data_IF_773908532480
#
_entry.id   IF_773908532480
#
_cell.length_a   1.000
_cell.length_b   1.000
_cell.length_c   1.000
_cell.angle_alpha   90.00
_cell.angle_beta   90.00
_cell.angle_gamma   90.00
#
_symmetry.space_group_name_H-M   'P 1'
#
loop_
_entity.id
_entity.type
_entity.pdbx_description
1 polymer ?
#
# COMPACT_ATOMS: atom_id res chain seq x y z
N UNK A 1 23.57 -63.85 -15.45
CA UNK A 1 21.43 -64.10 -15.06
C UNK A 1 20.78 -62.59 -15.80
N UNK A 2 20.26 -63.37 -17.03
CA UNK A 2 19.10 -64.57 -17.15
C UNK A 2 18.05 -63.35 -16.20
N UNK A 3 16.70 -62.91 -16.70
CA UNK A 3 16.12 -63.55 -18.08
C UNK A 3 14.92 -62.17 -18.38
N UNK A 4 14.53 -61.97 -19.06
CA UNK A 4 13.48 -60.87 -19.93
C UNK A 4 12.19 -61.36 -20.03
N UNK A 5 11.42 -60.56 -19.40
CA UNK A 5 10.01 -60.35 -19.46
C UNK A 5 9.31 -60.68 -20.34
N UNK A 6 8.32 -61.66 -21.21
CA UNK A 6 7.88 -61.47 -21.81
C UNK A 6 6.28 -60.76 -22.54
N UNK A 7 5.95 -60.48 -23.79
CA UNK A 7 5.11 -59.67 -24.24
C UNK A 7 3.96 -60.34 -24.35
N UNK A 8 2.17 -60.24 -24.14
CA UNK A 8 1.39 -60.93 -24.30
C UNK A 8 0.14 -60.29 -24.72
N UNK A 9 -0.37 -60.28 -26.27
CA UNK A 9 -1.10 -59.26 -26.33
C UNK A 9 -2.77 -60.22 -26.71
N UNK A 10 -3.71 -60.01 -26.39
CA UNK A 10 -5.08 -61.29 -26.80
C UNK A 10 -6.06 -59.90 -27.04
N UNK A 11 -6.11 -60.19 -28.51
CA UNK A 11 -8.00 -59.25 -29.35
C UNK A 11 -8.85 -60.47 -28.64
N UNK A 12 -9.72 -59.61 -28.35
CA UNK A 12 -11.07 -60.57 -28.67
C UNK A 12 -12.60 -59.44 -29.24
N UNK A 13 -13.05 -59.76 -29.80
CA UNK A 13 -14.17 -58.63 -31.25
C UNK A 13 -15.49 -59.82 -31.00
N UNK A 14 -16.45 -59.36 -30.60
CA UNK A 14 -18.09 -59.30 -31.24
C UNK A 14 -18.98 -60.48 -30.96
N UNK A 15 -20.35 -60.25 -31.44
CA UNK A 15 -21.34 -60.94 -31.33
C UNK A 15 -22.27 -60.64 -29.61
N UNK A 16 -23.40 -59.97 -29.90
CA UNK A 16 -24.25 -59.98 -30.87
C UNK A 16 -25.43 -58.99 -30.56
N UNK A 17 -26.52 -58.70 -31.34
CA UNK A 17 -27.37 -57.94 -31.83
C UNK A 17 -28.45 -58.61 -31.52
N UNK A 18 -29.35 -58.39 -30.24
CA UNK A 18 -30.83 -58.68 -30.52
C UNK A 18 -31.74 -57.37 -30.09
N UNK A 19 -32.36 -56.97 -31.43
CA UNK A 19 -33.63 -55.93 -31.36
C UNK A 19 -34.88 -56.53 -30.08
N UNK A 20 -34.98 -55.63 -29.68
CA UNK A 20 -36.67 -55.67 -29.89
C UNK A 20 -37.51 -54.34 -29.70
N UNK A 21 -38.64 -54.61 -30.64
CA UNK A 21 -39.29 -53.20 -30.63
C UNK A 21 -39.82 -52.95 -29.79
N UNK A 22 -40.39 -51.23 -28.54
CA UNK A 22 -41.50 -50.95 -27.78
C UNK A 22 -41.84 -49.50 -28.56
N UNK A 23 -42.94 -49.67 -29.29
CA UNK A 23 -43.80 -48.48 -29.26
C UNK A 23 -43.64 -47.34 -29.07
N UNK A 24 -42.96 -46.08 -30.14
CA UNK A 24 -43.49 -44.63 -29.84
C UNK A 24 -45.18 -43.77 -28.80
N UNK A 25 -44.40 -43.62 -27.61
CA UNK A 25 -45.17 -42.11 -27.04
C UNK A 25 -44.86 -41.29 -27.10
N UNK A 26 -46.10 -40.45 -27.72
CA UNK A 26 -45.84 -38.54 -28.17
C UNK A 26 -45.29 -38.15 -27.18
N UNK A 27 -44.71 -37.40 -26.59
CA UNK A 27 -43.98 -36.84 -25.78
C UNK A 27 -44.55 -35.44 -26.23
N UNK A 28 -45.19 -34.99 -24.56
CA UNK A 28 -46.13 -33.18 -25.11
C UNK A 28 -44.83 -32.35 -25.04
N UNK A 29 -45.35 -31.37 -26.29
CA UNK A 29 -44.16 -30.15 -26.60
C UNK A 29 -43.38 -29.76 -25.54
N UNK A 30 -42.67 -29.00 -25.82
CA UNK A 30 -42.39 -28.04 -24.67
C UNK A 30 -43.04 -26.83 -23.93
N UNK A 31 -43.78 -26.48 -22.71
CA UNK A 31 -44.38 -25.59 -22.77
C UNK A 31 -43.53 -24.92 -21.98
N UNK A 32 -43.14 -23.60 -22.77
CA UNK A 32 -42.35 -22.59 -22.41
C UNK A 32 -42.72 -21.83 -21.12
N UNK A 33 -41.97 -21.56 -19.86
CA UNK A 33 -42.19 -20.90 -18.63
C UNK A 33 -42.46 -19.55 -19.64
N UNK A 34 -42.74 -18.42 -19.02
CA UNK A 34 -42.32 -17.03 -19.01
C UNK A 34 -41.30 -17.02 -18.40
N UNK A 35 -39.88 -16.28 -19.31
CA UNK A 35 -38.70 -16.00 -18.38
C UNK A 35 -39.21 -15.11 -17.34
N UNK A 36 -39.32 -14.92 -16.23
CA UNK A 36 -39.10 -14.35 -14.52
C UNK A 36 -38.47 -13.23 -15.48
N UNK A 37 -38.80 -11.97 -15.44
CA UNK A 37 -37.93 -11.04 -15.39
C UNK A 37 -36.91 -11.15 -14.01
N UNK A 38 -35.70 -10.32 -14.46
CA UNK A 38 -34.04 -11.00 -13.72
C UNK A 38 -34.91 -9.37 -12.61
N UNK A 39 -35.20 -9.93 -11.60
CA UNK A 39 -34.39 -8.77 -10.30
C UNK A 39 -33.36 -7.70 -10.62
N UNK A 40 -33.20 -6.90 -11.02
CA UNK A 40 -32.07 -6.19 -10.98
C UNK A 40 -31.73 -6.08 -9.90
N UNK A 41 -30.20 -6.28 -9.95
CA UNK A 41 -29.24 -6.56 -9.23
C UNK A 41 -29.24 -5.45 -8.14
N UNK A 42 -29.02 -5.69 -7.32
CA UNK A 42 -28.78 -4.05 -6.04
C UNK A 42 -27.38 -3.53 -6.86
N UNK A 43 -28.02 -2.20 -7.53
CA UNK A 43 -26.62 -0.80 -7.57
C UNK A 43 -26.36 -1.06 -5.86
N UNK A 44 -24.50 -1.57 -5.99
CA UNK A 44 -24.00 -1.51 -5.00
C UNK A 44 -23.44 0.63 -5.34
N UNK A 45 -24.51 1.03 -4.63
CA UNK A 45 -24.50 3.09 -4.77
C UNK A 45 -22.79 2.83 -3.55
N UNK A 46 -21.61 2.89 -4.26
CA UNK A 46 -20.45 2.97 -3.08
C UNK A 46 -20.73 4.33 -2.19
N UNK A 47 -20.31 4.13 -1.06
CA UNK A 47 -20.63 5.18 -0.24
C UNK A 47 -20.08 6.04 -0.46
N UNK A 48 -20.39 7.40 -0.03
CA UNK A 48 -19.91 8.84 -1.06
C UNK A 48 -18.91 9.27 0.36
N UNK A 49 -17.88 8.19 -0.04
CA UNK A 49 -16.64 8.67 0.59
C UNK A 49 -16.45 10.24 1.11
N UNK A 50 -16.05 11.09 1.89
CA UNK A 50 -15.31 12.60 1.98
C UNK A 50 -13.89 12.28 1.32
N UNK A 51 -14.41 13.01 -0.20
CA UNK A 51 -12.92 13.26 -0.73
C UNK A 51 -11.88 14.63 -0.64
N UNK A 52 -12.48 15.21 0.16
CA UNK A 52 -11.79 16.22 0.87
C UNK A 52 -10.73 16.43 1.85
N UNK A 53 -11.03 15.23 2.67
CA UNK A 53 -10.24 14.88 3.35
C UNK A 53 -8.82 14.73 2.89
N UNK A 54 -7.67 14.93 3.53
CA UNK A 54 -6.26 14.61 3.55
C UNK A 54 -5.49 14.12 4.67
N UNK A 55 -4.62 13.20 4.33
CA UNK A 55 -3.59 12.48 4.96
C UNK A 55 -2.27 12.36 4.40
N UNK A 56 -1.40 12.01 5.37
CA UNK A 56 0.29 11.69 5.39
C UNK A 56 0.98 10.69 5.87
N UNK A 57 1.82 10.34 5.13
CA UNK A 57 2.27 9.06 5.54
C UNK A 57 4.02 9.39 6.20
N UNK A 58 4.16 8.32 7.50
CA UNK A 58 5.38 8.40 8.09
C UNK A 58 6.65 7.35 7.73
N UNK A 59 7.59 7.94 7.27
CA UNK A 59 8.41 6.49 6.65
C UNK A 59 9.66 6.39 7.69
N UNK A 60 9.54 5.49 8.37
CA UNK A 60 10.69 5.03 9.66
C UNK A 60 11.40 3.75 9.10
N UNK A 61 12.85 4.02 9.41
CA UNK A 61 13.64 2.64 8.61
C UNK A 61 14.25 2.12 10.75
N UNK A 62 14.92 2.22 11.25
CA UNK A 62 15.58 1.63 12.15
C UNK A 62 16.02 2.65 13.59
N UNK A 63 15.30 1.52 14.54
CA UNK A 63 15.54 2.06 15.72
C UNK A 63 17.27 1.68 16.54
N UNK A 64 17.34 2.85 17.43
CA UNK A 64 18.50 2.12 17.71
C UNK A 64 18.90 3.07 19.19
N UNK A 65 19.96 2.73 20.15
CA UNK A 65 19.96 3.30 21.28
C UNK A 65 21.26 5.01 21.18
N UNK A 66 22.05 4.30 20.28
CA UNK A 66 22.71 5.48 19.61
C UNK A 66 22.79 5.16 18.15
N UNK A 67 22.67 6.60 17.70
CA UNK A 67 22.46 7.06 16.38
C UNK A 67 24.15 6.96 15.86
N UNK A 68 24.00 6.17 14.70
CA UNK A 68 25.37 6.93 13.80
C UNK A 68 24.96 6.86 12.28
N UNK A 69 23.83 6.64 12.09
CA UNK A 69 23.06 7.22 10.28
C UNK A 69 21.91 7.82 10.59
N UNK A 70 22.24 9.43 10.96
CA UNK A 70 20.95 9.87 11.43
C UNK A 70 19.77 10.28 10.17
N UNK A 71 19.60 9.94 8.79
CA UNK A 71 18.99 9.74 7.87
C UNK A 71 18.13 8.85 7.52
N UNK A 72 18.93 7.37 8.73
CA UNK A 72 17.72 6.36 8.80
C UNK A 72 17.38 5.69 10.20
N UNK A 73 18.31 6.57 11.02
CA UNK A 73 18.02 5.95 12.66
C UNK A 73 17.56 7.17 13.33
N UNK A 74 16.77 6.36 14.01
CA UNK A 74 15.91 7.33 15.46
C UNK A 74 15.96 6.20 16.83
N UNK A 75 15.85 6.95 17.99
CA UNK A 75 16.15 6.52 18.70
C UNK A 75 14.45 6.21 19.55
N UNK A 76 14.48 4.89 20.26
CA UNK A 76 13.38 4.89 20.75
C UNK A 76 12.41 5.78 21.73
N UNK A 77 13.07 6.24 22.38
CA UNK A 77 12.29 7.65 23.12
C UNK A 77 11.69 8.59 22.37
N UNK A 78 12.84 9.01 21.21
CA UNK A 78 12.06 9.74 19.97
C UNK A 78 10.89 9.13 19.65
N UNK A 79 10.88 8.41 19.21
CA UNK A 79 10.17 7.32 18.33
C UNK A 79 8.34 7.33 19.16
N UNK A 80 8.69 7.01 20.57
CA UNK A 80 7.66 6.79 21.68
C UNK A 80 6.81 8.52 21.71
N UNK A 81 7.80 9.62 21.72
CA UNK A 81 7.57 10.82 21.41
C UNK A 81 6.56 11.54 20.67
N UNK A 82 7.14 11.07 19.79
CA UNK A 82 5.85 10.68 18.26
C UNK A 82 4.94 10.03 18.23
N UNK A 83 4.98 8.49 18.67
CA UNK A 83 3.34 8.89 18.69
C UNK A 83 2.47 8.69 19.95
N UNK A 84 3.09 9.27 21.28
CA UNK A 84 2.65 10.23 22.21
C UNK A 84 2.12 11.40 21.66
N UNK A 85 2.68 12.29 20.68
CA UNK A 85 2.28 13.85 20.12
C UNK A 85 1.27 13.22 19.23
N UNK A 86 1.33 12.16 18.23
CA UNK A 86 0.03 11.67 17.56
C UNK A 86 -1.19 11.70 18.46
N UNK A 87 -0.86 11.14 19.37
CA UNK A 87 -2.39 10.78 20.26
C UNK A 87 -3.08 11.76 20.89
N UNK A 88 -1.75 12.75 21.91
CA UNK A 88 -2.03 13.55 22.80
C UNK A 88 -3.07 14.48 21.51
N UNK A 89 -2.34 14.78 20.42
CA UNK A 89 -3.01 15.79 18.86
C UNK A 89 -4.81 15.55 18.42
N UNK A 90 -5.34 14.12 18.90
CA UNK A 90 -6.40 13.42 18.72
C UNK A 90 -6.04 13.03 17.05
N UNK A 91 -4.81 12.68 16.47
CA UNK A 91 -4.90 12.36 15.01
C UNK A 91 -4.47 10.70 14.98
N UNK A 92 -5.37 10.14 14.50
CA UNK A 92 -6.05 8.78 14.46
C UNK A 92 -4.56 8.13 13.39
N UNK A 93 -4.44 6.67 13.81
CA UNK A 93 -3.47 6.39 12.98
C UNK A 93 -4.14 5.07 12.73
N UNK A 94 -4.21 5.42 11.02
CA UNK A 94 -5.01 4.10 10.30
C UNK A 94 -4.09 3.03 9.57
N UNK A 95 -4.56 2.15 9.10
CA UNK A 95 -3.65 1.31 8.34
C UNK A 95 -3.66 1.51 6.80
N UNK A 96 -2.09 1.12 6.23
CA UNK A 96 -1.99 1.78 4.71
C UNK A 96 -3.78 0.89 3.98
N UNK A 97 -3.98 -0.15 3.98
CA UNK A 97 -5.22 -0.87 3.48
C UNK A 97 -6.92 0.33 3.82
N UNK A 98 -6.58 0.53 4.46
CA UNK A 98 -7.96 1.46 5.18
C UNK A 98 -7.96 2.99 4.13
N UNK A 99 -6.01 3.29 4.05
CA UNK A 99 -6.04 4.17 3.02
C UNK A 99 -6.48 4.02 1.25
N UNK A 100 -6.22 3.37 1.00
CA UNK A 100 -6.58 2.68 0.06
C UNK A 100 -7.92 2.16 -0.54
N UNK A 101 -8.69 1.82 0.63
CA UNK A 101 -10.08 1.91 0.66
C UNK A 101 -10.36 3.39 0.47
N UNK A 102 -9.99 3.99 1.03
CA UNK A 102 -10.71 5.48 0.90
C UNK A 102 -10.12 5.76 -0.37
N UNK A 103 -9.36 5.58 -1.12
CA UNK A 103 -8.75 5.92 -2.47
C UNK A 103 -9.59 5.54 -3.45
N UNK A 104 -10.29 3.90 -3.18
CA UNK A 104 -10.79 3.75 -4.08
C UNK A 104 -12.60 3.77 -3.73
N UNK A 105 -12.90 4.89 -2.94
CA UNK A 105 -14.34 5.22 -2.30
C UNK A 105 -14.90 4.45 -1.90
N UNK A 106 -14.11 3.05 -0.99
CA UNK A 106 -15.02 2.20 -0.32
C UNK A 106 -15.32 2.42 1.22
N UNK A 107 -14.47 3.03 1.73
CA UNK A 107 -13.96 3.31 3.28
C UNK A 107 -14.16 5.02 3.57
N UNK A 108 -14.76 6.13 4.38
CA UNK A 108 -14.04 6.97 4.71
C UNK A 108 -13.04 6.96 5.72
N UNK A 109 -11.65 8.00 5.74
CA UNK A 109 -10.93 8.02 6.94
C UNK A 109 -11.25 9.10 7.69
N UNK A 110 -10.81 8.80 9.07
CA UNK A 110 -10.59 10.40 10.13
C UNK A 110 -10.31 11.38 9.60
N UNK A 111 -11.03 12.41 10.39
CA UNK A 111 -10.64 13.97 9.40
C UNK A 111 -9.01 14.27 9.83
N UNK A 112 -9.00 13.90 11.02
CA UNK A 112 -7.28 13.84 11.35
C UNK A 112 -6.80 12.84 11.57
N UNK A 113 -5.75 12.07 10.69
CA UNK A 113 -5.31 10.73 10.40
C UNK A 113 -4.28 10.85 10.01
N UNK A 114 -3.09 9.68 10.30
CA UNK A 114 -2.10 9.72 9.32
C UNK A 114 -1.32 8.10 9.31
N UNK A 115 -0.45 7.71 8.62
CA UNK A 115 0.02 6.29 7.96
C UNK A 115 1.11 6.43 9.17
N UNK A 116 1.29 5.16 9.45
CA UNK A 116 2.84 4.82 9.76
C UNK A 116 3.24 3.83 8.83
N UNK A 117 4.55 3.67 8.31
CA UNK A 117 5.25 2.66 7.41
C UNK A 117 6.87 2.57 7.89
N UNK A 118 7.61 1.30 7.93
CA UNK A 118 8.72 1.10 7.87
C UNK A 118 9.02 0.51 7.04
N UNK A 119 10.80 0.90 6.61
CA UNK A 119 11.34 0.65 5.65
C UNK A 119 12.43 -0.73 6.55
N UNK A 120 13.15 -1.50 4.77
CA UNK A 120 14.11 -2.65 5.08
C UNK A 120 13.87 -3.51 5.84
N UNK A 121 12.70 -4.01 6.99
CA UNK A 121 12.37 -5.09 7.52
C UNK A 121 13.93 -5.05 8.75
N UNK A 122 14.06 -3.90 9.52
CA UNK A 122 15.09 -4.22 10.65
C UNK A 122 14.77 -4.82 11.71
N UNK A 123 14.99 -5.61 12.46
CA UNK A 123 15.06 -6.13 14.26
C UNK A 123 14.37 -5.77 15.02
N UNK A 124 14.84 -4.52 14.89
CA UNK A 124 14.51 -3.50 16.24
C UNK A 124 12.51 -2.94 16.01
N UNK A 125 12.45 -3.03 14.15
CA UNK A 125 10.85 -3.10 14.21
C UNK A 125 9.63 -4.32 15.04
N UNK A 126 10.35 -5.47 14.89
CA UNK A 126 9.62 -6.16 15.69
C UNK A 126 10.46 -5.76 17.17
N UNK A 127 11.47 -5.87 17.68
CA UNK A 127 11.97 -6.14 19.10
C UNK A 127 11.46 -4.52 19.90
N UNK A 128 11.45 -3.32 19.12
CA UNK A 128 11.06 -1.69 19.39
C UNK A 128 10.01 -1.29 19.26
N UNK A 129 9.62 -1.17 18.32
CA UNK A 129 8.59 -0.28 17.45
C UNK A 129 7.63 -0.61 17.86
N UNK A 130 7.47 -2.27 17.30
CA UNK A 130 5.76 -3.27 17.90
C UNK A 130 5.37 -3.00 19.28
N UNK A 131 6.38 -3.15 19.89
CA UNK A 131 6.27 -3.13 21.65
C UNK A 131 5.33 -1.41 21.86
N UNK A 132 6.10 -0.47 21.22
CA UNK A 132 5.39 1.12 21.50
C UNK A 132 3.92 1.25 20.71
N UNK A 133 4.01 1.10 19.61
CA UNK A 133 2.81 1.19 18.99
C UNK A 133 1.89 0.27 19.15
N UNK A 134 1.38 -0.87 20.00
CA UNK A 134 1.45 -1.59 20.96
C UNK A 134 0.30 -0.62 22.09
N UNK A 135 1.60 0.13 23.11
CA UNK A 135 1.17 1.12 23.83
C UNK A 135 0.05 1.64 23.27
N UNK A 136 -0.35 2.38 22.18
CA UNK A 136 -1.07 3.64 21.84
C UNK A 136 -2.10 2.57 20.71
N UNK A 137 -2.09 1.52 20.63
CA UNK A 137 -3.36 0.63 19.98
C UNK A 137 -2.87 1.26 18.57
N UNK A 138 -2.14 1.37 18.19
CA UNK A 138 -1.45 1.97 16.14
C UNK A 138 -1.00 0.85 15.41
N UNK A 139 -1.88 0.59 14.34
CA UNK A 139 -0.92 -0.46 13.53
C UNK A 139 -0.32 0.15 12.77
N UNK A 140 0.57 -0.24 11.72
CA UNK A 140 1.84 -0.12 10.65
C UNK A 140 2.10 -0.77 9.89
N UNK A 141 2.61 -0.51 8.43
CA UNK A 141 2.82 -1.05 7.50
C UNK A 141 4.47 -1.23 7.36
N UNK A 142 4.81 -2.64 7.31
CA UNK A 142 6.34 -3.19 6.95
C UNK A 142 6.80 -2.87 5.57
N UNK A 143 7.32 -2.79 4.66
CA UNK A 143 8.20 -2.65 3.36
C UNK A 143 9.54 -3.07 3.38
N UNK A 144 9.13 -4.66 2.71
CA UNK A 144 10.49 -5.70 3.00
C UNK A 144 11.33 -5.71 1.67
N UNK A 145 12.22 -5.65 1.95
CA UNK A 145 13.37 -6.36 0.59
C UNK A 145 13.60 -7.55 1.53
N UNK A 146 13.51 -8.50 0.22
CA UNK A 146 13.48 -10.35 0.87
C UNK A 146 14.80 -10.32 0.56
N UNK A 147 15.87 -9.90 0.07
CA UNK A 147 17.06 -10.89 0.51
C UNK A 147 17.57 -10.01 2.11
N UNK A 148 17.21 -8.68 2.20
CA UNK A 148 17.66 -8.56 3.90
C UNK A 148 17.10 -9.61 5.31
N UNK A 149 16.11 -10.58 4.78
CA UNK A 149 15.81 -11.65 5.08
C UNK A 149 16.22 -12.74 4.70
N UNK A 150 16.43 -13.03 3.96
CA UNK A 150 17.17 -14.38 3.45
C UNK A 150 18.13 -14.44 3.94
N UNK A 151 18.32 -15.44 4.89
CA UNK A 151 19.27 -16.46 6.09
C UNK A 151 20.10 -14.96 7.23
N UNK A 152 19.15 -14.14 7.43
CA UNK A 152 19.26 -13.53 8.64
C UNK A 152 20.95 -13.04 8.77
N UNK A 153 21.83 -12.95 7.84
CA UNK A 153 23.16 -12.82 8.24
C UNK A 153 23.46 -11.96 6.91
N UNK A 154 22.59 -11.19 6.03
CA UNK A 154 22.51 -9.53 5.41
C UNK A 154 22.56 -8.67 6.61
N UNK A 155 23.09 -7.98 6.67
CA UNK A 155 22.94 -7.12 7.97
C UNK A 155 22.99 -6.99 9.06
N UNK A 156 24.12 -8.13 9.20
CA UNK A 156 25.03 -8.48 10.42
C UNK A 156 23.94 -8.93 11.63
N UNK A 157 23.30 -9.88 11.26
CA UNK A 157 22.35 -10.34 12.41
C UNK A 157 21.25 -9.09 12.90
N UNK A 158 20.87 -8.38 12.40
CA UNK A 158 20.11 -6.92 12.02
C UNK A 158 18.57 -7.00 12.07
N UNK A 159 18.29 -8.14 10.49
CA UNK A 159 17.28 -8.04 10.10
C UNK A 159 16.43 -8.95 10.72
N UNK A 160 15.24 -8.59 10.18
CA UNK A 160 13.89 -9.51 10.98
C UNK A 160 13.78 -10.90 10.15
N UNK A 161 13.46 -11.76 11.25
CA UNK A 161 13.21 -13.21 10.51
C UNK A 161 12.02 -13.26 10.00
N UNK A 162 11.19 -14.86 9.35
CA UNK A 162 10.60 -14.86 8.29
C UNK A 162 9.70 -15.33 9.33
N UNK A 163 9.97 -15.76 10.23
CA UNK A 163 8.70 -16.18 11.80
C UNK A 163 8.74 -15.22 12.74
N UNK A 164 9.29 -13.74 12.56
CA UNK A 164 8.77 -13.06 13.24
C UNK A 164 7.89 -12.14 12.42
N UNK A 165 8.39 -11.96 10.82
CA UNK A 165 7.08 -11.45 9.98
C UNK A 165 6.25 -11.70 9.84
N UNK A 166 5.80 -13.32 10.07
CA UNK A 166 4.92 -14.28 10.21
C UNK A 166 3.73 -14.16 11.19
N UNK A 167 4.84 -13.70 12.54
CA UNK A 167 4.20 -13.44 13.75
C UNK A 167 3.79 -11.97 13.76
N UNK A 168 3.68 -11.03 13.15
CA UNK A 168 3.97 -9.52 13.09
C UNK A 168 2.66 -9.69 11.99
N UNK A 169 2.36 -10.16 11.17
CA UNK A 169 1.61 -10.58 10.09
C UNK A 169 -0.04 -11.05 10.86
N UNK A 170 0.00 -12.13 11.77
CA UNK A 170 -1.10 -12.99 12.47
C UNK A 170 -1.50 -12.21 13.45
N UNK A 171 -0.74 -11.11 13.78
CA UNK A 171 -1.21 -10.05 14.83
C UNK A 171 -1.46 -8.49 13.85
N UNK A 172 -1.86 -8.98 12.66
CA UNK A 172 -2.17 -7.88 12.04
C UNK A 172 -1.85 -6.70 11.67
N UNK A 173 -0.21 -6.78 12.07
CA UNK A 173 0.96 -5.70 10.76
C UNK A 173 0.92 -6.02 9.57
N UNK A 174 0.86 -5.08 8.68
CA UNK A 174 0.38 -5.09 6.88
C UNK A 174 2.09 -5.16 6.76
N UNK A 175 2.09 -6.08 5.92
CA UNK A 175 3.72 -6.51 5.18
C UNK A 175 3.71 -6.55 3.99
N UNK A 176 4.57 -5.82 2.94
CA UNK A 176 4.43 -5.20 1.79
C UNK A 176 5.43 -4.95 1.19
N UNK A 177 5.85 -4.77 0.00
CA UNK A 177 7.11 -4.89 -0.97
C UNK A 177 8.20 -3.85 -0.68
N UNK A 178 9.38 -4.17 -0.73
CA UNK A 178 10.29 -3.28 -0.87
C UNK A 178 11.96 -3.66 -2.12
N UNK A 179 11.36 -4.47 -2.58
CA UNK A 179 12.27 -4.87 -4.00
C UNK A 179 13.10 -6.03 -3.30
N UNK A 180 14.00 -6.91 -4.34
CA UNK A 180 14.44 -8.18 -4.30
C UNK A 180 15.54 -7.95 -2.73
N UNK A 181 16.64 -6.74 -3.81
CA UNK A 181 17.71 -6.14 -2.93
C UNK A 181 17.81 -4.51 -2.72
N UNK A 182 17.57 -4.71 -2.74
CA UNK A 182 17.32 -3.12 -1.91
C UNK A 182 18.24 -2.08 -3.05
N UNK A 183 18.22 -2.21 -4.15
CA UNK A 183 19.18 -1.25 -5.17
C UNK A 183 18.20 0.09 -6.33
N UNK A 184 18.91 0.73 -6.33
CA UNK A 184 18.53 1.69 -7.52
C UNK A 184 17.75 0.90 -8.79
N UNK A 185 16.50 1.07 -8.54
CA UNK A 185 16.18 0.41 -10.21
C UNK A 185 15.89 0.94 -11.44
N UNK A 186 17.04 1.94 -11.62
CA UNK A 186 16.83 2.67 -13.21
C UNK A 186 18.07 2.30 -13.67
N UNK A 187 17.68 1.91 -15.02
CA UNK A 187 18.58 1.53 -15.86
C UNK A 187 20.05 2.17 -15.65
N UNK A 188 21.24 1.52 -15.76
CA UNK A 188 23.11 2.44 -16.08
C UNK A 188 23.34 2.72 -14.96
N UNK A 189 22.35 2.19 -13.70
CA UNK A 189 23.14 2.49 -12.56
C UNK A 189 23.44 1.97 -11.83
N UNK A 190 24.91 2.07 -10.89
CA UNK A 190 26.25 1.04 -10.60
C UNK A 190 24.95 0.31 -9.22
N UNK A 191 24.96 -0.68 -9.44
CA UNK A 191 24.72 -1.68 -8.53
C UNK A 191 25.32 -2.67 -7.72
N UNK A 192 25.25 -3.07 -6.71
CA UNK A 192 26.07 -4.20 -6.21
C UNK A 192 25.50 -5.89 -6.51
N UNK A 193 26.08 -6.63 -7.26
CA UNK A 193 25.37 -7.68 -7.31
C UNK A 193 26.79 -8.93 -6.71
N UNK A 194 26.05 -10.10 -6.25
CA UNK A 194 26.82 -10.74 -5.49
C UNK A 194 27.01 -11.74 -6.48
N UNK A 195 28.33 -12.37 -6.51
CA UNK A 195 28.57 -12.95 -7.41
C UNK A 195 28.98 -14.95 -7.00
N UNK A 196 29.11 -15.81 -7.65
CA UNK A 196 29.06 -17.15 -7.47
C UNK A 196 30.63 -17.21 -6.13
N UNK A 197 30.18 -17.52 -5.02
CA UNK A 197 31.12 -17.39 -4.54
C UNK A 197 31.49 -16.43 -2.97
N UNK A 198 30.07 -15.52 -3.59
CA UNK A 198 29.55 -14.78 -2.32
C UNK A 198 30.67 -13.03 -2.35
N UNK A 199 31.22 -13.06 -3.41
CA UNK A 199 31.99 -11.81 -3.59
C UNK A 199 30.77 -10.59 -4.58
N UNK A 200 31.55 -9.34 -3.64
CA UNK A 200 30.62 -8.11 -4.53
C UNK A 200 31.36 -7.34 -5.25
N UNK A 201 30.50 -7.62 -6.26
CA UNK A 201 30.65 -6.67 -7.34
C UNK A 201 30.17 -5.68 -7.78
N UNK A 202 30.62 -4.59 -8.49
CA UNK A 202 29.69 -3.37 -8.83
C UNK A 202 29.80 -3.41 -9.98
N UNK A 203 28.09 -3.16 -10.82
CA UNK A 203 27.99 -3.06 -11.91
C UNK A 203 26.84 -2.76 -12.38
N UNK A 204 26.93 -2.08 -13.69
CA UNK A 204 25.89 -1.46 -14.32
C UNK A 204 25.03 -2.49 -15.04
N UNK A 205 24.00 -2.47 -14.79
CA UNK A 205 22.75 -3.40 -15.94
C UNK A 205 22.41 -2.87 -17.17
N UNK A 206 22.15 -2.75 -18.21
CA UNK A 206 21.36 -2.52 -18.98
C UNK A 206 21.18 -3.62 -20.16
N UNK A 207 20.02 -3.04 -20.76
CA UNK A 207 19.40 -4.14 -21.91
C UNK A 207 18.80 -5.12 -21.10
N UNK A 208 19.17 -6.67 -22.26
CA UNK A 208 18.27 -7.40 -21.63
C UNK A 208 18.89 -7.87 -19.83
N UNK A 209 19.93 -7.77 -19.65
CA UNK A 209 20.54 -8.26 -18.65
C UNK A 209 19.41 -7.60 -17.25
N UNK A 210 19.54 -5.95 -17.57
CA UNK A 210 18.63 -5.65 -16.59
C UNK A 210 17.21 -5.40 -16.62
N UNK A 211 16.72 -5.87 -17.89
CA UNK A 211 15.15 -6.43 -17.89
C UNK A 211 14.80 -7.69 -16.84
N UNK A 212 15.57 -8.50 -16.81
CA UNK A 212 15.45 -9.94 -15.92
C UNK A 212 16.00 -9.40 -14.40
N UNK A 213 17.10 -8.78 -14.33
CA UNK A 213 17.17 -8.11 -13.17
C UNK A 213 15.82 -7.06 -12.61
N UNK A 214 15.62 -6.55 -12.83
CA UNK A 214 14.08 -5.42 -13.15
C UNK A 214 13.32 -6.47 -12.21
N UNK A 215 12.72 -7.86 -13.15
CA UNK A 215 11.72 -8.47 -13.15
C UNK A 215 11.60 -9.01 -11.79
N UNK A 216 13.16 -9.68 -11.07
CA UNK A 216 13.34 -10.10 -10.16
C UNK A 216 13.32 -9.23 -9.09
N UNK A 217 13.79 -8.27 -9.27
CA UNK A 217 13.25 -7.10 -7.86
C UNK A 217 12.12 -6.90 -7.67
N UNK A 218 11.27 -6.13 -8.76
CA UNK A 218 10.11 -6.21 -8.35
C UNK A 218 8.73 -7.26 -8.18
N UNK A 219 8.86 -8.36 -9.33
CA UNK A 219 8.09 -9.20 -9.47
C UNK A 219 8.29 -10.25 -8.62
N UNK A 220 9.27 -11.04 -8.38
CA UNK A 220 10.07 -11.83 -7.58
C UNK A 220 10.00 -11.61 -5.87
N UNK A 221 10.48 -9.96 -5.90
CA UNK A 221 10.44 -9.70 -4.27
C UNK A 221 8.62 -10.16 -3.87
N UNK A 222 7.78 -9.48 -5.38
CA UNK A 222 6.11 -9.84 -4.49
C UNK A 222 5.85 -11.56 -4.39
N UNK A 223 6.52 -11.95 -4.75
CA UNK A 223 6.06 -13.84 -5.51
C UNK A 223 6.36 -14.42 -4.47
N UNK A 224 7.69 -14.01 -3.62
CA UNK A 224 8.40 -14.38 -2.36
C UNK A 224 7.31 -14.39 -1.24
N UNK A 225 7.49 -12.84 -1.16
CA UNK A 225 6.46 -12.52 0.22
C UNK A 225 5.39 -13.32 0.15
N UNK A 226 4.44 -13.00 -0.87
CA UNK A 226 2.96 -14.13 -1.08
C UNK A 226 3.27 -15.23 -0.90
N UNK A 227 4.28 -16.01 -1.29
CA UNK A 227 4.61 -17.31 -1.20
C UNK A 227 4.89 -17.96 0.62
N UNK A 228 5.71 -16.85 0.75
CA UNK A 228 6.26 -17.26 2.28
C UNK A 228 5.33 -16.60 2.95
N UNK A 229 4.45 -15.62 3.09
CA UNK A 229 3.30 -15.24 4.03
C UNK A 229 2.02 -15.67 4.25
N UNK A 230 1.90 -15.93 2.68
CA UNK A 230 0.18 -16.24 2.31
C UNK A 230 -0.78 -15.49 2.52
N UNK A 231 -0.24 -13.96 2.20
CA UNK A 231 -0.76 -12.74 2.21
C UNK A 231 -0.91 -12.41 0.44
N UNK A 232 -1.68 -11.22 -0.14
CA UNK A 232 -1.51 -10.53 -0.51
C UNK A 232 -0.80 -9.22 -0.98
N UNK A 233 0.26 -9.15 -1.19
CA UNK A 233 1.05 -7.97 -1.35
C UNK A 233 0.77 -6.83 -2.74
N UNK A 234 0.14 -5.84 -2.04
CA UNK A 234 -0.69 -5.21 -3.57
C UNK A 234 0.21 -3.23 -3.39
N UNK A 235 1.36 -3.31 -2.23
CA UNK A 235 1.86 -1.71 -2.09
C UNK A 235 3.42 -1.98 -2.43
N UNK A 236 4.14 -1.58 -3.17
CA UNK A 236 5.28 -1.14 -2.95
C UNK A 236 6.10 0.20 -2.66
N UNK A 237 7.08 0.24 -1.61
CA UNK A 237 8.14 1.26 -1.73
C UNK A 237 9.29 0.81 -2.74
N UNK A 238 9.39 1.97 -3.34
CA UNK A 238 10.62 2.11 -4.15
C UNK A 238 12.20 2.72 -3.37
N UNK A 239 12.95 1.91 -3.11
CA UNK A 239 13.98 1.81 -2.37
C UNK A 239 14.64 3.67 -2.69
N UNK A 240 15.40 4.41 -1.76
CA UNK A 240 15.53 5.83 -1.87
C UNK A 240 14.84 6.73 -2.36
N UNK A 241 13.14 6.23 -2.68
CA UNK A 241 12.57 7.07 -3.44
C UNK A 241 12.64 7.36 -4.85
N UNK A 242 13.65 6.68 -5.24
CA UNK A 242 14.22 6.99 -7.25
C UNK A 242 13.49 5.94 -8.46
N UNK A 243 12.39 6.35 -8.95
CA UNK A 243 12.38 5.61 -9.84
C UNK A 243 12.04 6.38 -11.44
N UNK A 244 11.95 5.73 -12.65
CA UNK A 244 11.48 6.20 -13.64
C UNK A 244 10.00 5.35 -14.43
N UNK A 245 9.49 5.86 -15.08
CA UNK A 245 8.06 5.34 -15.91
C UNK A 245 8.05 3.41 -16.11
N UNK A 246 9.35 3.19 -16.66
CA UNK A 246 9.65 1.98 -16.67
C UNK A 246 9.61 1.24 -15.49
N UNK A 247 10.06 1.51 -14.31
CA UNK A 247 9.98 1.04 -13.01
C UNK A 247 8.81 1.15 -12.77
N UNK A 248 7.45 1.81 -12.65
CA UNK A 248 6.22 2.24 -12.57
C UNK A 248 5.55 1.06 -13.34
N UNK A 249 5.87 1.61 -14.65
CA UNK A 249 5.32 0.12 -15.44
C UNK A 249 5.51 -1.01 -15.18
N UNK A 250 6.47 -1.56 -14.47
CA UNK A 250 6.43 -3.17 -14.29
C UNK A 250 5.85 -3.40 -13.08
N UNK A 251 5.98 -2.59 -12.18
CA UNK A 251 5.12 -2.70 -10.41
C UNK A 251 3.76 -2.16 -11.37
N UNK A 252 2.88 -1.88 -12.12
CA UNK A 252 2.08 -1.50 -12.17
C UNK A 252 1.49 -3.66 -12.85
N UNK A 253 2.78 -3.38 -14.01
CA UNK A 253 2.15 -5.10 -14.81
C UNK A 253 2.33 -6.05 -13.59
N UNK A 254 3.27 -5.80 -12.30
CA UNK A 254 3.09 -7.12 -11.57
C UNK A 254 1.89 -6.64 -10.57
N UNK A 255 0.71 -6.18 -10.40
CA UNK A 255 -0.11 -5.98 -9.76
C UNK A 255 -0.11 -5.18 -8.68
N UNK A 256 0.74 -4.43 -8.41
CA UNK A 256 0.62 -3.75 -7.54
C UNK A 256 -0.70 -2.46 -7.43
N UNK A 257 -1.49 -2.40 -6.66
CA UNK A 257 -1.99 -1.13 -6.34
C UNK A 257 -1.34 0.44 -6.28
N UNK A 258 -0.52 0.55 -5.38
CA UNK A 258 0.08 1.68 -5.09
C UNK A 258 1.57 1.41 -4.78
N UNK A 259 2.16 2.60 -5.60
CA UNK A 259 3.67 2.33 -5.21
C UNK A 259 4.27 3.97 -4.32
N UNK A 260 5.25 3.52 -3.47
CA UNK A 260 5.70 4.46 -2.37
C UNK A 260 7.17 5.16 -2.81
N UNK A 261 7.48 6.43 -2.31
CA UNK A 261 8.45 7.19 -2.46
C UNK A 261 8.71 7.94 -1.06
N UNK A 262 9.89 8.75 -0.68
CA UNK A 262 10.54 9.15 0.56
C UNK A 262 10.32 10.51 0.24
N UNK A 263 9.71 11.02 -0.34
CA UNK A 263 9.73 12.67 -1.03
C UNK A 263 8.33 13.20 -0.20
N UNK A 264 8.07 13.69 0.97
CA UNK A 264 6.95 13.78 1.73
C UNK A 264 6.10 14.67 1.37
N UNK A 265 5.05 14.48 1.32
CA UNK A 265 3.93 15.20 0.38
C UNK A 265 2.28 14.89 1.30
N UNK A 266 0.96 15.62 1.65
CA UNK A 266 -0.44 15.67 1.79
C UNK A 266 -0.49 14.47 1.06
N UNK A 267 -1.51 13.33 0.67
CA UNK A 267 -2.61 12.66 0.38
C UNK A 267 -3.55 12.89 0.68
N UNK A 268 -4.25 13.19 -0.87
CA UNK A 268 -5.04 13.99 -1.13
C UNK A 268 -6.18 12.78 -1.65
N UNK A 269 -7.80 12.98 -2.22
CA UNK A 269 -8.35 11.81 -2.63
C UNK A 269 -7.55 11.64 -4.30
N UNK A 270 -7.30 12.34 -4.51
CA UNK A 270 -7.30 12.91 -6.19
C UNK A 270 -5.64 12.61 -6.15
N UNK A 271 -4.66 12.40 -5.19
CA UNK A 271 -3.21 12.23 -5.54
C UNK A 271 -2.92 10.56 -6.51
N UNK A 272 -2.36 10.68 -7.13
CA UNK A 272 -1.58 9.15 -8.07
C UNK A 272 -1.67 8.50 -7.13
N UNK A 273 -1.62 7.31 -7.22
CA UNK A 273 -1.16 5.84 -6.58
C UNK A 273 0.13 5.31 -7.08
N UNK A 274 0.47 5.87 -8.03
CA UNK A 274 1.85 5.49 -8.49
C UNK A 274 3.11 6.40 -7.89
N UNK A 275 2.99 6.89 -7.11
CA UNK A 275 3.82 7.75 -6.68
C UNK A 275 3.79 8.66 -5.50
N UNK A 276 3.56 7.72 -4.32
CA UNK A 276 3.09 8.36 -3.52
C UNK A 276 3.71 8.92 -2.23
N UNK A 277 4.42 10.01 -2.10
CA UNK A 277 5.27 10.22 -0.93
C UNK A 277 5.33 10.11 0.81
N UNK A 278 6.45 9.95 0.73
CA UNK A 278 6.19 9.64 2.77
C UNK A 278 7.31 10.38 3.31
N UNK A 279 7.38 10.72 4.88
CA UNK A 279 7.70 11.62 5.33
C UNK A 279 8.75 10.77 5.76
N UNK A 280 10.40 11.08 5.49
CA UNK A 280 11.38 10.59 5.49
C UNK A 280 11.48 10.94 7.75
N UNK A 281 11.37 10.05 8.57
CA UNK A 281 11.63 10.28 9.99
C UNK A 281 13.77 10.29 10.23
N UNK A 282 14.47 11.19 10.24
CA UNK A 282 16.03 11.49 10.16
C UNK A 282 16.02 11.47 11.71
N UNK A 283 17.26 11.46 12.84
CA UNK A 283 17.77 12.08 13.61
C UNK A 283 18.12 13.50 13.33
N UNK A 284 18.93 13.64 12.05
CA UNK A 284 19.54 15.16 11.95
C UNK A 284 18.56 16.02 11.48
N UNK A 285 17.04 15.55 11.21
CA UNK A 285 16.21 16.79 10.64
C UNK A 285 14.99 16.52 11.50
N UNK A 286 15.19 16.63 12.74
CA UNK A 286 13.70 16.66 13.88
C UNK A 286 12.73 17.48 13.34
N UNK A 287 12.53 18.59 12.66
CA UNK A 287 11.40 18.91 12.32
C UNK A 287 10.52 18.47 11.39
N UNK A 288 10.95 17.50 10.70
CA UNK A 288 10.40 17.37 10.11
C UNK A 288 8.80 16.73 10.46
N UNK A 289 9.25 15.87 11.58
CA UNK A 289 7.78 15.71 12.03
C UNK A 289 6.91 16.57 12.71
N UNK A 290 7.19 17.48 12.76
CA UNK A 290 6.38 18.55 13.36
C UNK A 290 5.78 19.41 11.88
N UNK A 291 6.46 19.91 11.24
CA UNK A 291 6.19 20.18 9.96
C UNK A 291 5.63 19.55 8.91
N UNK A 292 5.40 18.18 9.24
CA UNK A 292 4.62 17.19 8.70
C UNK A 292 3.14 17.51 9.41
N UNK A 293 2.89 17.21 10.67
CA UNK A 293 1.54 17.32 11.58
C UNK A 293 0.97 18.81 11.05
N UNK A 294 1.72 19.42 10.79
CA UNK A 294 0.45 21.12 10.09
C UNK A 294 0.12 20.54 8.48
N UNK A 295 0.54 19.34 7.81
CA UNK A 295 -0.34 19.10 6.82
C UNK A 295 -1.37 18.20 6.98
N UNK A 296 -1.64 17.55 8.13
CA UNK A 296 -2.59 16.65 8.57
C UNK A 296 -3.70 17.56 8.71
N UNK A 297 -4.48 17.64 7.68
CA UNK A 297 -5.72 18.68 7.39
C UNK A 297 -6.90 18.47 9.23
N UNK A 298 -6.85 19.84 9.36
CA UNK A 298 -7.93 20.68 9.91
C UNK A 298 -9.14 20.76 8.74
N UNK A 299 -9.90 19.81 8.49
CA UNK A 299 -11.00 19.64 7.31
C UNK A 299 -11.99 20.75 7.91
N UNK A 300 -11.63 21.79 7.00
CA UNK A 300 -12.50 22.89 6.64
C UNK A 300 -14.21 22.61 6.43
N UNK A 301 -15.05 22.29 7.64
CA UNK A 301 -16.11 21.94 7.68
C UNK A 301 -16.74 20.98 8.29
N UNK A 302 -17.01 20.75 9.59
CA UNK A 302 -17.51 19.27 10.22
C UNK A 302 -18.84 18.87 9.69
N UNK A 303 -18.60 18.05 8.33
CA UNK A 303 -19.67 16.93 8.44
C UNK A 303 -19.76 15.71 9.68
N UNK A 304 -20.62 16.07 10.04
CA UNK A 304 -20.99 15.52 11.54
C UNK A 304 -21.18 13.78 11.21
N UNK A 305 -20.11 13.21 12.50
CA UNK A 305 -20.16 11.88 12.25
C UNK A 305 -21.22 10.99 11.82
N UNK A 306 -20.90 10.68 10.65
CA UNK A 306 -22.27 9.16 10.71
C UNK A 306 -22.10 8.22 11.35
N UNK A 307 -22.86 8.48 11.92
CA UNK A 307 -22.93 7.35 13.36
C UNK A 307 -22.47 5.95 12.58
N UNK A 308 -21.76 5.10 13.39
CA UNK A 308 -21.94 3.88 12.97
C UNK A 308 -23.40 2.91 14.21
N UNK A 309 -23.73 2.83 12.92
CA UNK A 309 -25.00 1.89 13.32
C UNK A 309 -24.17 0.87 14.20
N UNK A 310 -24.31 0.69 15.57
CA UNK A 310 -23.82 -0.80 16.71
C UNK A 310 -25.04 -1.84 16.47
N UNK A 311 -24.40 -3.04 16.20
CA UNK A 311 -24.71 -4.16 16.09
C UNK A 311 -25.08 -4.17 17.89
N UNK A 312 -26.49 -4.24 18.07
CA UNK A 312 -27.04 -4.49 19.58
C UNK A 312 -28.37 -4.70 19.25
N UNK A 313 -28.81 -5.97 19.90
CA UNK A 313 -29.78 -6.07 20.73
C UNK A 313 -30.90 -5.89 19.71
N UNK A 314 -31.68 -7.17 18.66
CA UNK A 314 -32.81 -7.61 18.40
C UNK A 314 -33.57 -8.18 19.66
N UNK A 315 -34.50 -7.41 19.93
CA UNK A 315 -35.95 -7.96 20.67
C UNK A 315 -36.97 -6.73 20.41
N UNK A 316 -38.45 -6.95 20.14
CA UNK A 316 -39.00 -5.97 19.74
C UNK A 316 -40.33 -5.98 21.47
N UNK A 317 -40.62 -4.91 21.48
CA UNK A 317 -41.80 -4.80 21.72
C UNK A 317 -42.64 -3.24 21.88
N UNK A 318 -43.53 -2.88 21.14
CA UNK A 318 -44.94 -2.33 21.40
C UNK A 318 -44.36 -0.96 21.13
N UNK A 319 -44.78 -0.68 19.81
CA UNK A 319 -45.61 0.92 19.37
C UNK A 319 -45.61 1.55 20.57
N UNK A 320 -45.64 2.97 20.03
CA UNK A 320 -46.96 4.15 20.25
C UNK A 320 -46.56 5.98 18.79
N UNK A 321 -47.27 6.43 18.02
CA UNK A 321 -47.36 7.03 17.12
C UNK A 321 -47.30 8.33 18.70
N UNK A 322 -47.04 9.25 18.54
CA UNK A 322 -47.76 10.79 18.59
C UNK A 322 -47.16 11.82 17.86
N UNK A 323 -47.77 12.77 16.98
CA UNK A 323 -47.55 13.84 16.00
C UNK A 323 -46.59 15.09 16.43
N UNK A 324 -46.11 15.80 15.59
CA UNK A 324 -45.92 17.14 15.60
C UNK A 324 -44.74 18.00 15.52
N UNK A 325 -43.98 18.11 15.06
CA UNK A 325 -43.65 19.50 14.73
C UNK A 325 -42.45 20.03 13.47
N UNK A 326 -42.62 20.63 12.80
CA UNK A 326 -41.80 20.91 11.39
C UNK A 326 -40.91 22.38 12.14
N UNK A 327 -40.04 23.09 11.63
CA UNK A 327 -39.13 24.37 11.46
C UNK A 327 -39.09 24.69 10.00
N UNK A 328 -40.45 25.66 9.88
CA UNK A 328 -39.45 26.55 8.15
C UNK A 328 -38.62 26.72 8.25
N UNK A 329 -37.44 26.97 7.41
CA UNK A 329 -36.54 27.93 7.30
C UNK A 329 -36.41 28.58 5.74
N UNK A 330 -36.97 29.95 5.94
CA UNK A 330 -37.23 30.89 4.92
C UNK A 330 -35.93 31.32 4.28
N UNK A 331 -35.80 31.01 3.25
CA UNK A 331 -34.51 31.87 1.87
C UNK A 331 -35.22 32.83 1.44
N UNK A 332 -34.53 33.88 1.57
CA UNK A 332 -34.36 35.30 0.76
C UNK A 332 -33.10 35.34 -0.65
N UNK A 333 -33.23 35.55 -1.61
CA UNK A 333 -32.64 35.77 -2.61
C UNK A 333 -32.09 37.20 -2.81
N UNK A 334 -30.80 37.32 -3.03
CA UNK A 334 -30.24 38.50 -3.72
C UNK A 334 -28.84 38.00 -4.31
N UNK A 335 -28.18 37.91 -5.38
CA UNK A 335 -28.52 38.91 -6.50
C UNK A 335 -27.29 39.30 -7.11
N UNK A 336 -27.67 38.88 -8.93
CA UNK A 336 -26.12 38.88 -10.02
C UNK A 336 -25.11 40.18 -9.57
N UNK A 337 -23.63 39.20 -9.81
CA UNK A 337 -22.97 39.94 -10.29
C UNK A 337 -21.73 39.51 -10.99
N UNK A 338 -21.83 39.73 -12.28
CA UNK A 338 -20.79 38.89 -13.36
C UNK A 338 -19.12 39.81 -13.14
N UNK A 339 -18.51 38.62 -13.19
CA UNK A 339 -17.07 38.91 -13.42
C UNK A 339 -16.40 38.20 -14.62
N UNK A 340 -15.77 39.71 -15.92
CA UNK A 340 -15.06 38.89 -16.94
C UNK A 340 -13.82 38.17 -16.65
N UNK A 341 -13.78 37.33 -17.79
CA UNK A 341 -12.39 36.82 -18.01
C UNK A 341 -11.13 38.02 -18.00
N UNK A 342 -10.06 38.03 -17.23
CA UNK A 342 -8.87 38.53 -17.93
C UNK A 342 -7.69 38.03 -17.70
N UNK A 343 -7.60 37.21 -19.15
CA UNK A 343 -6.08 36.97 -19.60
C UNK A 343 -4.95 37.79 -19.23
N UNK A 344 -3.70 37.29 -18.60
CA UNK A 344 -2.43 38.35 -18.67
C UNK A 344 -1.27 37.37 -19.00
N UNK A 345 -0.90 37.95 -19.88
CA UNK A 345 0.19 37.11 -20.51
C UNK A 345 1.67 37.28 -19.92
N UNK A 346 2.47 36.37 -20.39
CA UNK A 346 3.67 36.01 -20.22
C UNK A 346 4.52 37.00 -20.55
N UNK A 347 5.80 37.67 -20.12
CA UNK A 347 6.91 37.85 -20.39
C UNK A 347 7.83 36.88 -20.43
N UNK A 348 8.40 36.76 -21.63
CA UNK A 348 9.45 35.82 -21.71
C UNK A 348 11.08 35.73 -21.23
N UNK A 349 12.26 34.75 -21.30
CA UNK A 349 13.29 34.52 -20.41
C UNK A 349 14.25 35.86 -21.53
N UNK A 350 15.48 35.76 -20.81
CA UNK A 350 16.56 35.74 -21.22
C UNK A 350 17.51 36.04 -19.83
N UNK A 351 18.84 35.40 -20.08
CA UNK A 351 19.59 34.61 -18.51
C UNK A 351 20.66 35.69 -18.39
N UNK A 352 21.14 35.05 -17.23
CA UNK A 352 22.82 35.83 -16.74
C UNK A 352 23.35 34.68 -16.00
N UNK A 353 25.11 34.61 -16.24
CA UNK A 353 25.72 33.33 -15.57
C UNK A 353 26.21 33.42 -15.14
N UNK A 354 26.75 32.05 -14.21
CA UNK A 354 27.85 31.78 -13.11
C UNK A 354 28.51 32.36 -12.53
N UNK A 355 28.93 32.69 -10.94
CA UNK A 355 30.29 33.22 -10.52
C UNK A 355 30.05 31.88 -9.74
N UNK A 356 31.57 31.33 -9.83
CA UNK A 356 32.53 30.57 -8.66
C UNK A 356 32.63 31.17 -7.69
N UNK A 357 32.61 29.98 -6.53
CA UNK A 357 33.42 29.97 -5.24
C UNK A 357 34.32 31.47 -4.85
N UNK A 358 33.90 31.80 -3.41
CA UNK A 358 34.85 32.40 -2.49
C UNK A 358 34.67 31.75 -0.87
N UNK A 359 36.02 30.93 -1.14
CA UNK A 359 35.92 29.81 0.60
C UNK A 359 36.91 31.00 1.46
N UNK A 360 36.45 31.16 2.57
CA UNK A 360 37.65 32.29 3.65
C UNK A 360 37.75 30.86 4.31
N UNK A 361 39.03 30.59 4.40
CA UNK A 361 40.18 30.32 5.65
C UNK A 361 39.90 31.07 6.83
N UNK A 362 39.77 30.74 7.74
CA UNK A 362 40.32 31.34 9.06
C UNK A 362 41.21 29.84 10.08
N UNK A 363 42.22 30.31 10.06
CA UNK A 363 43.16 29.29 10.99
C UNK A 363 43.67 30.27 11.90
N UNK A 364 44.93 30.69 12.97
CA UNK A 364 44.35 28.96 13.72
C UNK A 364 43.42 28.70 14.56
#
# INVERSE_FOLDING_TARGET
>A
MRIRFVFLSAVLACGVFLCNSALAAKAPGPITTPAGAAAPKPSVTKPVVDQTAQTIIFCYHRLVDKVRYPGTEITPPMFEAQMKELKDRGITVISLQDLLAWKRGEKNIPPRCAVISFDDGWKSQYEVAWPIMKKFGYTFTMFIYTEGVAGGSLGGGQAITWEQLADMRDNGIDIQAHTATHQDLREGHTIMVMEPGGKRTKKKLTGPEYEQWLQKEVVGCKQLLEQRLGIKINCFAVPFGTYNEHVKEVARNAGYEAMFTVYGQPITFTSPLDSIGRYAMEANKPKVFADALKMIGTSAGGAAAVAEVGAANLWPTSVRLDKSTQPVCRCESAGSASCRRATIRKPARLPIRSRKNCAIRVAP
#
